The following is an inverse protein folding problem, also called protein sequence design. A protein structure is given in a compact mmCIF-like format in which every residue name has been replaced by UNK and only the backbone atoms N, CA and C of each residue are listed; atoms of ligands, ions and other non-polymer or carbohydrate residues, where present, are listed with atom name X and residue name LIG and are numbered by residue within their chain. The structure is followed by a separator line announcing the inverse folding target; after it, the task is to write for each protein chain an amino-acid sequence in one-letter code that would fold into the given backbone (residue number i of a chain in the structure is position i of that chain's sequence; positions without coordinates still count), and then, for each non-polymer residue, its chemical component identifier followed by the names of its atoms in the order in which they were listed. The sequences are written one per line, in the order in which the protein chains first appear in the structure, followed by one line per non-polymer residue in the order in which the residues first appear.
data_IF_418845057628
#
_entry.id   IF_418845057628
#
_cell.length_a   1.000
_cell.length_b   1.000
_cell.length_c   1.000
_cell.angle_alpha   90.00
_cell.angle_beta   90.00
_cell.angle_gamma   90.00
#
_symmetry.space_group_name_H-M   'P 1'
#
loop_
_entity.id
_entity.type
_entity.pdbx_description
1 polymer ?
#
# COMPACT_ATOMS: atom_id res chain seq x y z
N UNK A 1 -4.07 13.77 -6.27
CA UNK A 1 -3.11 13.15 -6.06
C UNK A 1 -1.92 14.10 -5.79
N UNK A 2 -0.92 13.93 -4.77
CA UNK A 2 0.25 14.39 -4.34
C UNK A 2 1.43 14.45 -5.10
N UNK A 3 2.67 15.32 -5.21
CA UNK A 3 3.72 15.05 -6.34
C UNK A 3 4.40 13.95 -5.89
N UNK A 4 4.26 12.90 -6.75
CA UNK A 4 4.90 11.76 -6.80
C UNK A 4 5.20 10.80 -7.88
N UNK A 5 5.69 9.94 -7.53
CA UNK A 5 6.02 8.92 -8.88
C UNK A 5 4.62 8.49 -9.61
N UNK A 6 3.45 8.24 -9.43
CA UNK A 6 2.36 8.16 -9.93
C UNK A 6 2.02 9.01 -10.60
N UNK A 7 1.76 10.05 -10.13
CA UNK A 7 1.15 10.95 -11.23
C UNK A 7 2.22 11.44 -12.18
N UNK A 8 3.43 11.62 -11.80
CA UNK A 8 4.69 11.74 -12.93
C UNK A 8 4.16 10.88 -14.04
N UNK A 9 3.99 9.55 -13.65
CA UNK A 9 3.66 8.88 -14.97
C UNK A 9 2.52 8.65 -15.65
N UNK A 10 1.62 9.57 -14.93
CA UNK A 10 -0.08 9.25 -15.64
C UNK A 10 0.39 10.70 -16.47
N UNK A 11 1.38 11.78 -16.22
CA UNK A 11 1.41 12.34 -17.08
C UNK A 11 1.88 12.06 -18.36
N UNK A 12 2.51 10.73 -18.12
CA UNK A 12 2.93 10.70 -19.97
C UNK A 12 2.51 9.45 -19.99
N UNK A 13 1.53 8.50 -19.16
CA UNK A 13 1.06 7.46 -19.31
C UNK A 13 -0.43 7.32 -19.26
N UNK A 14 -1.70 7.12 -20.05
CA UNK A 14 -3.16 7.15 -19.93
C UNK A 14 -3.36 6.11 -18.95
N UNK A 15 -2.83 5.04 -18.96
CA UNK A 15 -2.88 3.75 -18.10
C UNK A 15 -2.15 3.37 -16.88
N UNK A 16 -3.19 3.27 -15.82
CA UNK A 16 -2.48 2.78 -14.68
C UNK A 16 -3.75 1.09 -14.45
N UNK A 17 -2.67 0.47 -13.04
CA UNK A 17 -3.66 -0.83 -12.70
C UNK A 17 -3.88 -0.85 -11.53
N UNK A 18 -5.06 -1.09 -10.77
CA UNK A 18 -5.57 -1.03 -9.50
C UNK A 18 -5.27 -2.54 -9.28
N UNK A 19 -4.36 -2.64 -7.89
CA UNK A 19 -4.47 -4.05 -7.60
C UNK A 19 -4.92 -4.18 -6.03
N UNK A 20 -6.11 -4.95 -5.96
CA UNK A 20 -6.75 -5.69 -4.39
C UNK A 20 -6.29 -6.40 -3.90
N UNK A 21 -5.52 -5.84 -3.11
CA UNK A 21 -4.83 -6.87 -1.64
C UNK A 21 -5.02 -6.78 -0.58
N UNK A 22 -4.96 -7.67 0.75
CA UNK A 22 -5.20 -7.74 1.62
C UNK A 22 -3.82 -8.11 2.41
N UNK A 23 -2.71 -7.66 1.60
CA UNK A 23 -1.34 -8.27 2.35
C UNK A 23 -0.88 -6.88 2.96
N UNK A 24 -0.87 -7.05 3.83
CA UNK A 24 -0.36 -5.94 4.80
C UNK A 24 1.49 -5.43 4.87
N UNK A 25 2.07 -6.40 4.25
CA UNK A 25 3.55 -5.89 3.96
C UNK A 25 3.57 -5.45 2.78
N UNK A 26 2.62 -5.36 1.40
CA UNK A 26 2.67 -5.11 0.16
C UNK A 26 2.22 -3.79 0.25
N UNK A 27 1.61 -3.31 1.10
CA UNK A 27 0.72 -2.28 1.67
C UNK A 27 1.63 -0.88 2.42
N UNK A 28 2.62 -1.59 3.16
CA UNK A 28 4.07 -0.85 3.92
C UNK A 28 4.82 -0.52 2.90
N UNK A 29 4.83 -1.60 2.49
CA UNK A 29 6.31 -1.23 1.36
C UNK A 29 6.38 -0.59 0.29
N UNK A 30 5.05 -1.15 -0.27
CA UNK A 30 4.67 0.27 -1.34
C UNK A 30 4.40 1.74 -1.04
N UNK A 31 4.06 1.82 0.52
CA UNK A 31 3.81 3.35 1.02
C UNK A 31 5.19 4.20 1.19
N UNK A 32 6.33 3.15 1.52
CA UNK A 32 7.02 3.64 2.35
C UNK A 32 8.31 3.37 1.31
N UNK A 33 8.07 2.72 -0.02
CA UNK A 33 9.49 2.41 -0.38
C UNK A 33 9.00 1.70 -1.82
N UNK A 34 10.04 1.77 -3.02
CA UNK A 34 9.53 0.87 -4.30
C UNK A 34 9.87 -0.66 -3.73
N UNK A 35 8.28 -0.99 -4.34
CA UNK A 35 8.26 -3.01 -4.59
C UNK A 35 9.42 -3.37 -5.88
N UNK A 36 10.21 -4.46 -5.47
CA UNK A 36 10.75 -4.66 -6.29
C UNK A 36 10.46 -5.73 -7.42
N UNK A 37 11.23 -5.73 -8.39
CA UNK A 37 10.60 -6.54 -10.03
C UNK A 37 9.57 -7.41 -10.02
N UNK A 38 10.60 -8.12 -9.10
CA UNK A 38 9.42 -9.61 -8.93
C UNK A 38 8.05 -9.69 -8.42
N UNK A 39 7.85 -9.16 -7.51
CA UNK A 39 6.40 -8.48 -7.25
C UNK A 39 5.38 -8.78 -8.09
N UNK A 40 5.83 -8.38 -9.41
CA UNK A 40 4.79 -7.47 -10.88
C UNK A 40 5.01 -9.22 -11.42
N UNK A 41 3.64 -9.34 -12.01
CA UNK A 41 3.53 -10.09 -13.38
C UNK A 41 3.00 -9.31 -14.51
N UNK A 42 2.26 -9.79 -15.81
CA UNK A 42 1.84 -8.69 -16.91
C UNK A 42 0.29 -9.64 -16.87
N UNK A 43 -0.27 -8.16 -17.33
CA UNK A 43 -1.68 -8.65 -18.23
C UNK A 43 -1.10 -7.85 -19.53
N UNK A 44 -2.10 -8.56 -20.81
CA UNK A 44 -2.31 -7.88 -22.01
C UNK A 44 -2.75 -7.44 -22.11
N UNK A 45 -2.94 -6.11 -22.98
CA UNK A 45 -4.31 -5.53 -23.64
C UNK A 45 -3.42 -4.64 -24.99
N UNK A 46 -4.38 -4.49 -26.15
CA UNK A 46 -3.90 -4.08 -27.52
C UNK A 46 -2.36 -4.42 -27.70
N UNK A 47 -1.93 -5.15 -27.67
CA UNK A 47 -0.66 -5.75 -28.02
C UNK A 47 0.60 -4.97 -26.79
N UNK A 48 0.30 -4.65 -25.85
CA UNK A 48 0.70 -3.65 -24.86
C UNK A 48 0.64 -4.69 -23.34
N UNK A 49 1.88 -4.31 -22.95
CA UNK A 49 1.87 -5.18 -21.54
C UNK A 49 1.79 -3.88 -19.93
N UNK A 50 1.18 -4.90 -19.02
CA UNK A 50 0.38 -3.87 -18.00
C UNK A 50 1.25 -4.40 -16.68
N UNK A 51 1.71 -3.81 -15.58
CA UNK A 51 2.51 -4.97 -14.62
C UNK A 51 1.19 -4.77 -13.87
N UNK A 52 0.73 -5.99 -13.31
CA UNK A 52 0.08 -6.33 -12.24
C UNK A 52 0.61 -7.09 -10.86
N UNK A 53 -0.10 -6.59 -9.73
CA UNK A 53 0.82 -7.48 -8.00
C UNK A 53 0.37 -9.15 -8.66
N UNK A 54 1.35 -10.13 -8.67
CA UNK A 54 1.25 -11.15 -8.74
C UNK A 54 0.31 -12.06 -7.53
N UNK A 55 0.04 -11.71 -6.62
CA UNK A 55 -0.69 -11.98 -5.28
C UNK A 55 -1.81 -11.22 -4.93
N UNK A 56 -2.15 -10.21 -5.99
CA UNK A 56 -3.42 -9.47 -5.70
C UNK A 56 -4.68 -10.42 -5.97
N UNK A 57 -5.74 -10.17 -5.16
CA UNK A 57 -7.17 -10.92 -5.15
C UNK A 57 -7.98 -10.16 -6.53
N UNK A 58 -7.93 -8.67 -7.15
CA UNK A 58 -8.47 -8.50 -8.33
C UNK A 58 -7.44 -7.26 -8.99
N UNK A 59 -6.97 -7.56 -10.61
CA UNK A 59 -6.37 -6.47 -11.15
C UNK A 59 -7.11 -5.76 -12.10
N UNK A 60 -7.38 -4.51 -11.92
CA UNK A 60 -8.00 -3.70 -13.24
C UNK A 60 -7.40 -2.93 -14.05
N UNK A 61 -7.07 -2.99 -15.09
CA UNK A 61 -6.63 -1.82 -15.81
C UNK A 61 -7.78 -0.57 -16.09
N UNK A 62 -7.03 0.39 -15.75
CA UNK A 62 -7.64 1.44 -15.63
C UNK A 62 -7.18 2.70 -16.79
N UNK A 63 -7.86 3.21 -17.82
CA UNK A 63 -7.71 4.28 -18.29
C UNK A 63 -7.54 5.63 -17.58
N UNK A 64 -6.34 6.85 -17.12
CA UNK A 64 -6.93 7.66 -16.39
C UNK A 64 -6.82 8.54 -17.61
N UNK A 65 -7.79 10.25 -17.00
CA UNK A 65 -7.73 11.19 -17.92
C UNK A 65 -7.41 12.27 -16.70
N UNK A 66 -6.66 12.95 -16.91
CA UNK A 66 -6.32 14.38 -16.43
C UNK A 66 -7.63 15.45 -16.46
N UNK A 67 -8.27 15.69 -15.31
CA UNK A 67 -8.82 16.64 -14.38
C UNK A 67 -8.80 17.85 -14.63
N UNK A 68 -7.03 18.35 -13.89
CA UNK A 68 -7.06 19.21 -13.37
C UNK A 68 -5.76 19.26 -12.57
N UNK A 69 -5.21 19.87 -11.85
CA UNK A 69 -3.45 19.71 -11.52
C UNK A 69 -3.45 18.23 -10.93
N UNK A 70 -4.55 17.65 -9.66
CA UNK A 70 -4.25 16.64 -8.86
C UNK A 70 -5.28 15.63 -8.52
N UNK A 71 -6.39 16.01 -9.94
CA UNK A 71 -7.26 15.10 -10.17
C UNK A 71 -7.76 14.41 -11.15
N UNK A 72 -7.45 13.17 -11.67
CA UNK A 72 -7.80 12.22 -12.39
C UNK A 72 -9.04 11.28 -12.72
N UNK A 73 -9.98 11.34 -13.64
CA UNK A 73 -11.04 10.44 -13.61
C UNK A 73 -10.60 8.90 -14.64
N UNK A 74 -11.09 8.17 -14.29
CA UNK A 74 -10.50 6.58 -13.98
C UNK A 74 -11.41 5.85 -15.04
N UNK A 75 -11.52 5.58 -16.00
CA UNK A 75 -12.15 4.36 -17.08
C UNK A 75 -11.83 2.99 -16.86
N UNK A 76 -12.64 2.36 -16.41
CA UNK A 76 -12.55 0.40 -16.16
C UNK A 76 -12.44 0.30 -18.05
N UNK A 77 -11.20 -0.67 -17.88
CA UNK A 77 -11.06 -1.11 -19.14
C UNK A 77 -11.23 -2.75 -19.40
N UNK A 78 -10.33 -2.99 -18.42
CA UNK A 78 -10.52 -4.81 -18.06
C UNK A 78 -10.28 -4.98 -16.51
N UNK A 79 -10.59 -6.30 -16.11
CA UNK A 79 -10.19 -6.79 -14.89
C UNK A 79 -10.17 -8.40 -14.21
N UNK A 80 -9.80 -8.97 -13.73
CA UNK A 80 -9.88 -10.20 -13.40
C UNK A 80 -9.37 -9.98 -11.70
N UNK A 81 -10.72 -11.12 -11.87
CA UNK A 81 -10.65 -11.43 -9.65
C UNK A 81 -10.46 -13.05 -9.83
N UNK A 82 -9.13 -13.23 -8.65
CA UNK A 82 -9.33 -14.85 -8.82
C UNK A 82 -10.03 -15.23 -7.30
N UNK A 83 -10.77 -16.11 -6.89
CA UNK A 83 -11.56 -16.69 -5.91
C UNK A 83 -10.63 -16.51 -4.89
N UNK A 84 -11.33 -15.83 -3.89
CA UNK A 84 -10.87 -15.59 -2.23
C UNK A 84 -11.77 -16.16 -1.47
N UNK A 85 -10.86 -16.08 -0.44
CA UNK A 85 -11.80 -16.72 0.95
C UNK A 85 -12.08 -15.16 2.10
N UNK A 86 -13.24 -15.29 2.39
CA UNK A 86 -13.46 -14.05 3.21
C UNK A 86 -12.44 -14.31 4.71
N UNK A 87 -11.82 -12.91 4.78
CA UNK A 87 -11.24 -13.29 6.10
C UNK A 87 -11.85 -12.64 7.24
N UNK A 88 -11.72 -13.08 8.10
CA UNK A 88 -12.18 -12.53 9.59
C UNK A 88 -11.51 -10.93 9.65
N UNK A 89 -12.31 -10.07 10.19
CA UNK A 89 -12.25 -8.83 10.82
C UNK A 89 -11.35 -8.93 11.40
N UNK A 90 -10.10 -7.99 11.81
CA UNK A 90 -9.01 -8.04 12.06
C UNK A 90 -7.97 -6.60 12.96
N UNK A 91 -7.96 -6.31 13.68
CA UNK A 91 -8.07 -5.20 14.10
C UNK A 91 -6.39 -4.66 13.94
N UNK A 92 -5.57 -5.30 13.73
CA UNK A 92 -4.39 -5.55 13.67
C UNK A 92 -4.13 -4.88 12.37
N UNK A 93 -4.56 -5.31 10.96
CA UNK A 93 -4.82 -5.41 9.94
C UNK A 93 -5.25 -3.64 9.57
N UNK A 94 -6.14 -3.24 10.08
CA UNK A 94 -6.55 -1.95 10.39
C UNK A 94 -5.31 -1.05 10.98
N UNK A 95 -4.85 -1.39 11.60
CA UNK A 95 -4.37 -0.74 12.36
C UNK A 95 -2.96 -0.84 11.90
N UNK A 96 -2.31 -1.77 11.12
CA UNK A 96 -1.09 -1.46 10.03
C UNK A 96 -1.23 -0.32 8.98
N UNK A 97 -2.41 -0.22 8.53
CA UNK A 97 -3.42 0.58 7.24
C UNK A 97 -3.17 2.04 8.06
N UNK A 98 -3.51 2.39 8.97
CA UNK A 98 -3.53 3.83 10.32
C UNK A 98 -1.40 3.87 10.57
N UNK A 99 -1.21 3.31 10.96
CA UNK A 99 0.17 3.39 11.52
C UNK A 99 1.11 3.53 9.88
N UNK A 100 0.71 3.70 8.78
CA UNK A 100 1.14 3.29 7.65
C UNK A 100 0.94 4.79 7.52
N UNK A 101 -0.43 5.56 7.22
CA UNK A 101 -0.74 6.47 7.20
C UNK A 101 0.17 7.44 7.98
N UNK A 102 0.04 7.22 9.38
CA UNK A 102 0.97 8.56 9.80
C UNK A 102 2.34 8.11 9.46
N UNK A 103 3.20 6.85 9.56
CA UNK A 103 4.59 6.85 8.61
C UNK A 103 4.83 7.75 7.86
N UNK A 104 3.65 7.65 6.47
CA UNK A 104 4.09 8.36 5.47
C UNK A 104 4.27 10.10 5.79
N UNK A 105 3.39 10.09 6.48
CA UNK A 105 3.81 11.59 7.37
C UNK A 105 4.88 12.12 8.01
N UNK A 106 4.94 11.03 9.04
CA UNK A 106 5.94 11.38 9.82
C UNK A 106 7.80 11.31 9.24
N UNK A 107 7.90 10.61 8.05
CA UNK A 107 9.15 10.46 7.34
C UNK A 107 9.24 12.12 6.39
N UNK A 108 8.07 12.95 6.10
CA UNK A 108 7.87 14.14 5.59
C UNK A 108 8.02 15.06 6.70
N UNK A 109 7.90 14.87 8.17
CA UNK A 109 7.91 16.23 8.77
C UNK A 109 8.23 15.66 10.51
N UNK A 110 8.86 14.23 10.44
CA UNK A 110 9.23 14.17 11.60
C UNK A 110 8.92 14.33 13.05
N UNK A 111 7.48 14.51 13.16
CA UNK A 111 6.40 15.28 13.86
C UNK A 111 6.31 13.88 15.34
N UNK A 112 6.14 14.33 16.53
CA UNK A 112 5.99 13.54 17.33
C UNK A 112 5.18 13.22 17.69
N UNK A 113 3.71 13.63 17.23
CA UNK A 113 2.66 13.02 17.37
C UNK A 113 2.09 11.96 16.24
N UNK A 114 2.24 11.93 14.77
CA UNK A 114 2.85 10.48 14.38
C UNK A 114 3.68 9.59 14.92
N UNK A 115 4.40 9.57 15.33
CA UNK A 115 5.48 8.52 16.18
C UNK A 115 4.52 8.61 17.18
N UNK A 116 4.25 8.92 17.78
CA UNK A 116 3.26 8.52 19.38
C UNK A 116 1.90 7.82 18.60
N UNK A 117 1.13 8.09 17.62
CA UNK A 117 -0.03 7.33 17.00
C UNK A 117 0.84 5.72 16.19
N UNK A 118 2.22 6.00 15.73
CA UNK A 118 2.55 4.83 15.43
C UNK A 118 2.85 3.68 16.20
N UNK A 119 3.13 4.26 17.61
CA UNK A 119 3.59 3.37 18.78
C UNK A 119 1.98 3.00 19.26
N UNK A 120 0.99 3.61 19.49
CA UNK A 120 -0.41 3.13 19.33
C UNK A 120 -0.58 2.14 18.88
N UNK A 121 -0.36 2.04 17.46
CA UNK A 121 -0.93 1.62 16.51
C UNK A 121 -0.10 -0.13 16.89
N UNK A 122 1.24 0.36 17.03
CA UNK A 122 2.08 -0.95 17.35
C UNK A 122 1.46 -2.39 17.93
N UNK A 123 1.26 -1.86 19.52
CA UNK A 123 0.24 -1.86 20.48
C UNK A 123 -0.82 -3.15 20.23
N UNK A 124 -1.60 -2.12 19.21
CA UNK A 124 -2.99 -3.11 18.73
C UNK A 124 -2.29 -4.44 17.59
N UNK A 125 -1.66 -3.83 17.08
CA UNK A 125 -0.46 -5.04 15.88
C UNK A 125 -0.02 -6.26 16.50
N UNK A 126 0.19 -5.89 18.01
CA UNK A 126 1.41 -6.80 18.84
C UNK A 126 -0.08 -7.65 19.97
N UNK A 127 -1.04 -6.83 19.82
CA UNK A 127 -2.33 -7.85 20.37
C UNK A 127 -3.48 -8.91 19.16
N UNK A 128 -3.47 -7.81 18.08
CA UNK A 128 -4.40 -8.57 17.14
C UNK A 128 -4.12 -8.57 16.02
N UNK A 129 -2.93 -8.49 15.44
CA UNK A 129 -2.27 -9.12 14.54
C UNK A 129 -1.71 -10.70 14.01
N UNK A 130 -1.52 -11.01 12.98
CA UNK A 130 -1.54 -12.12 12.78
C UNK A 130 0.13 -12.11 12.25
N UNK A 131 0.95 -12.88 12.31
CA UNK A 131 1.97 -12.83 12.03
C UNK A 131 2.79 -11.79 10.55
N UNK A 132 1.76 -11.37 9.81
CA UNK A 132 1.77 -10.89 8.66
C UNK A 132 1.81 -9.19 8.48
N UNK A 133 0.88 -9.06 9.78
CA UNK A 133 0.67 -7.94 10.26
C UNK A 133 1.86 -7.22 10.94
N UNK A 134 2.43 -8.78 12.14
CA UNK A 134 3.27 -7.75 13.14
C UNK A 134 5.01 -7.96 11.84
N UNK A 135 4.86 -8.62 11.10
CA UNK A 135 5.94 -8.58 10.00
C UNK A 135 5.48 -6.86 9.29
N UNK A 136 4.41 -6.71 8.87
CA UNK A 136 4.26 -5.37 8.17
C UNK A 136 4.49 -4.25 9.33
N UNK A 137 4.49 -4.23 10.21
CA UNK A 137 4.50 -3.45 11.79
C UNK A 137 6.63 -2.96 11.27
N UNK A 138 6.70 -4.58 11.68
CA UNK A 138 8.50 -4.40 12.03
C UNK A 138 9.01 -3.44 10.48
N UNK A 139 8.48 -4.08 9.28
CA UNK A 139 9.07 -3.53 8.11
C UNK A 139 8.76 -1.69 8.05
N UNK A 140 7.55 -1.25 8.77
CA UNK A 140 7.50 -0.18 8.61
C UNK A 140 7.95 0.80 9.44
N UNK A 141 8.54 0.41 10.59
CA UNK A 141 9.60 0.90 11.78
C UNK A 141 11.04 0.26 11.20
N UNK A 142 10.84 -0.75 10.58
CA UNK A 142 12.90 -0.01 9.97
C UNK A 142 12.76 1.05 8.81
N UNK A 143 11.94 0.59 8.00
CA UNK A 143 11.66 1.56 7.02
C UNK A 143 11.63 3.04 7.30
N UNK A 144 10.92 3.25 8.55
CA UNK A 144 10.95 5.10 9.39
C UNK A 144 12.17 4.91 10.04
N UNK A 145 13.23 3.98 10.78
CA UNK A 145 13.97 4.60 11.35
C UNK A 145 13.17 4.30 12.83
N UNK A 146 12.27 4.07 13.21
CA UNK A 146 11.75 4.00 14.28
C UNK A 146 12.41 2.41 15.42
N UNK A 147 12.83 3.23 16.40
CA UNK A 147 13.02 2.19 17.57
C UNK A 147 11.64 1.71 17.93
N UNK A 148 11.17 0.88 18.38
CA UNK A 148 10.41 0.16 19.21
C UNK A 148 10.69 -0.11 20.60
N UNK A 149 10.16 0.36 21.84
CA UNK A 149 10.05 -0.31 22.88
C UNK A 149 9.83 -1.67 22.97
N UNK A 150 10.33 -2.16 23.09
CA UNK A 150 9.87 -3.93 23.43
C UNK A 150 9.64 -3.94 25.07
N UNK A 151 9.38 -3.22 26.46
CA UNK A 151 8.93 -3.50 27.32
C UNK A 151 8.01 -3.22 27.76
N UNK A 152 6.74 -4.43 26.72
CA UNK A 152 5.54 -4.41 26.98
C UNK A 152 4.98 -5.74 26.24
N UNK A 153 6.01 -6.56 26.29
CA UNK A 153 5.83 -8.04 26.37
C UNK A 153 6.02 -8.72 27.47
#
# INVERSE_FOLDING_TARGET
MYQNKTRENLEHCEYLTANITQDPVLIVTSALSTLPQETYTEIKYQQQKYPVLKNASTSILLKAKQQNETTFTLQTITGAAKKQTPRAINRGFFAVIEATVNATRYVLFNSKEQLRSIKYYNNIVNKCGSPAEIEAMNILCKLCEIELDNSLL
#
